data_IF_039925428921
#
_entry.id   IF_039925428921
#
_cell.length_a   1.000
_cell.length_b   1.000
_cell.length_c   1.000
_cell.angle_alpha   90.00
_cell.angle_beta   90.00
_cell.angle_gamma   90.00
#
_symmetry.space_group_name_H-M   'P 1'
#
loop_
_entity.id
_entity.type
_entity.pdbx_description
1 polymer ?
#
# COMPACT_ATOMS: atom_id res chain seq x y z
N UNK A 1 8.69 -15.47 25.11
CA UNK A 1 9.07 -15.36 23.62
C UNK A 1 8.01 -16.37 22.71
N UNK A 2 6.92 -15.44 22.26
CA UNK A 2 6.01 -16.55 21.32
C UNK A 2 6.09 -16.50 20.00
N UNK A 3 5.85 -17.11 19.24
CA UNK A 3 6.10 -17.32 17.35
C UNK A 3 5.69 -16.62 17.18
N UNK A 4 5.93 -15.16 15.64
CA UNK A 4 4.59 -15.42 14.89
C UNK A 4 4.16 -16.35 14.49
N UNK A 5 3.24 -16.57 14.04
CA UNK A 5 2.57 -17.70 12.99
C UNK A 5 2.53 -16.73 11.94
N UNK A 6 2.86 -17.10 11.33
CA UNK A 6 2.56 -17.27 9.34
C UNK A 6 1.93 -18.15 9.07
N UNK A 7 0.99 -17.73 8.19
CA UNK A 7 -0.40 -18.79 7.75
C UNK A 7 -0.30 -19.48 6.27
N UNK A 8 -0.32 -20.27 5.72
CA UNK A 8 0.14 -20.58 4.76
C UNK A 8 -0.71 -22.16 3.56
N UNK A 9 -1.06 -21.77 2.58
CA UNK A 9 -1.69 -22.46 1.44
C UNK A 9 -0.65 -22.68 0.36
N UNK A 10 -0.70 -24.08 0.01
CA UNK A 10 -0.28 -25.11 -1.09
C UNK A 10 1.11 -24.30 -1.60
N UNK A 11 2.35 -23.94 -0.48
CA UNK A 11 3.40 -23.72 -0.45
C UNK A 11 3.80 -23.04 -0.96
N UNK A 12 3.07 -21.80 -1.65
CA UNK A 12 3.25 -20.83 -1.68
C UNK A 12 3.34 -19.54 -0.55
N UNK A 13 3.88 -18.41 -0.25
CA UNK A 13 4.07 -17.19 -0.12
C UNK A 13 3.08 -16.53 -0.61
N UNK A 14 1.34 -16.72 0.10
CA UNK A 14 0.19 -15.24 -0.67
C UNK A 14 0.57 -13.90 -0.92
N UNK A 15 1.79 -13.61 -1.22
CA UNK A 15 2.18 -11.85 -1.94
C UNK A 15 1.84 -12.30 -3.10
N UNK A 16 0.67 -11.92 -3.81
CA UNK A 16 -0.04 -11.26 -4.67
C UNK A 16 0.77 -9.70 -5.19
N UNK A 17 1.37 -9.78 -5.94
CA UNK A 17 1.60 -8.14 -6.69
C UNK A 17 2.16 -8.52 -8.04
N UNK A 18 0.60 -7.76 -8.60
CA UNK A 18 1.15 -8.44 -10.82
C UNK A 18 1.12 -7.05 -10.93
N UNK A 19 2.66 -7.06 -11.19
CA UNK A 19 3.99 -6.01 -11.88
C UNK A 19 3.95 -6.31 -13.23
N UNK A 20 2.92 -5.86 -13.91
CA UNK A 20 2.81 -6.13 -15.43
C UNK A 20 3.62 -4.87 -15.84
N UNK A 21 5.01 -5.54 -16.94
CA UNK A 21 5.48 -4.21 -17.79
C UNK A 21 5.13 -3.10 -18.21
N UNK A 22 5.17 -2.23 -18.45
CA UNK A 22 4.77 -1.28 -19.61
C UNK A 22 5.69 -0.18 -20.02
N UNK A 23 6.22 -0.42 -20.86
CA UNK A 23 6.94 0.35 -22.04
C UNK A 23 6.56 1.22 -22.52
N UNK A 24 6.64 2.46 -22.72
CA UNK A 24 6.18 3.34 -23.55
C UNK A 24 7.24 4.37 -23.53
N UNK A 25 7.05 5.11 -24.64
CA UNK A 25 8.40 5.68 -25.44
C UNK A 25 7.79 7.33 -25.06
N UNK A 26 8.84 8.05 -25.82
CA UNK A 26 9.44 9.25 -25.26
C UNK A 26 8.87 10.39 -25.85
N UNK A 27 8.29 11.57 -25.63
CA UNK A 27 7.87 13.00 -26.04
C UNK A 27 7.84 14.31 -24.38
N UNK A 28 7.71 15.35 -25.08
CA UNK A 28 8.62 16.72 -25.83
C UNK A 28 8.59 17.25 -25.94
N UNK A 29 9.24 18.28 -25.24
CA UNK A 29 9.12 19.23 -24.79
C UNK A 29 7.88 20.30 -23.77
N UNK A 30 7.95 21.60 -23.20
CA UNK A 30 9.07 22.63 -23.18
C UNK A 30 8.39 23.57 -21.99
N UNK A 31 9.07 24.95 -21.44
CA UNK A 31 8.49 26.23 -20.84
C UNK A 31 8.80 26.34 -19.50
N UNK A 32 9.78 27.12 -18.90
CA UNK A 32 9.83 27.51 -17.94
C UNK A 32 9.20 26.92 -16.26
N UNK A 33 10.13 26.68 -15.60
CA UNK A 33 9.33 26.62 -14.26
C UNK A 33 10.42 25.78 -13.58
N UNK A 34 11.37 26.53 -12.82
CA UNK A 34 12.53 26.18 -11.94
C UNK A 34 11.91 25.82 -10.24
N UNK A 35 11.73 24.31 -10.74
CA UNK A 35 11.65 23.20 -9.84
C UNK A 35 12.95 22.25 -9.63
N UNK A 36 14.03 22.45 -8.26
CA UNK A 36 14.66 22.18 -7.81
C UNK A 36 14.87 20.53 -8.57
N UNK A 37 15.78 20.08 -8.77
CA UNK A 37 17.01 18.77 -8.66
C UNK A 37 16.05 17.22 -8.98
N UNK A 38 16.10 17.14 -10.69
CA UNK A 38 15.27 16.05 -10.89
C UNK A 38 16.28 14.56 -9.86
N UNK A 39 16.77 14.23 -9.10
CA UNK A 39 16.79 13.25 -8.35
C UNK A 39 15.33 12.36 -8.23
N UNK A 40 15.24 11.08 -8.08
CA UNK A 40 14.14 10.79 -7.98
C UNK A 40 12.78 10.63 -7.32
N UNK A 41 11.50 10.86 -8.01
CA UNK A 41 10.70 11.44 -6.79
C UNK A 41 10.70 10.21 -5.74
N UNK A 42 10.13 10.81 -4.44
CA UNK A 42 10.45 9.98 -3.20
C UNK A 42 9.23 8.98 -3.75
N UNK A 43 9.32 7.27 -3.17
CA UNK A 43 8.84 6.51 -2.91
C UNK A 43 8.11 6.93 -1.77
N UNK A 44 6.79 6.68 -1.50
CA UNK A 44 6.25 7.01 -0.11
C UNK A 44 5.32 5.55 0.01
N UNK A 45 5.22 5.41 1.32
CA UNK A 45 4.17 4.04 1.27
C UNK A 45 3.21 4.66 2.68
N UNK A 46 1.42 4.86 2.17
CA UNK A 46 1.00 5.27 3.26
C UNK A 46 0.52 3.78 4.28
N UNK A 47 1.14 3.14 5.38
CA UNK A 47 0.95 2.08 6.30
C UNK A 47 -0.11 2.78 7.09
N UNK A 48 -1.40 1.88 7.14
CA UNK A 48 -2.48 2.11 8.05
C UNK A 48 -3.13 0.65 8.63
N UNK A 49 -2.77 0.59 10.28
CA UNK A 49 -3.18 -0.74 11.00
C UNK A 49 -4.50 -0.28 10.87
N UNK A 50 -5.50 -1.36 10.82
CA UNK A 50 -6.95 -1.34 11.17
C UNK A 50 -7.57 -2.69 11.75
N UNK A 51 -8.65 -2.08 12.69
CA UNK A 51 -8.87 -3.13 13.75
C UNK A 51 -10.34 -3.55 13.51
N UNK A 52 -11.50 -3.82 12.99
CA UNK A 52 -12.48 -3.63 13.07
C UNK A 52 -13.61 -2.26 12.03
N UNK A 53 -12.61 -2.23 10.94
CA UNK A 53 -13.06 -0.34 9.99
C UNK A 53 -13.80 -0.84 9.17
N UNK A 54 -14.12 -1.78 8.60
CA UNK A 54 -15.11 -2.37 7.67
C UNK A 54 -16.30 -1.04 7.49
N UNK A 55 -16.68 -0.45 8.16
CA UNK A 55 -17.77 0.52 7.85
C UNK A 55 -16.90 2.03 7.17
N UNK A 56 -15.58 2.11 7.31
CA UNK A 56 -15.35 3.65 6.86
C UNK A 56 -14.04 3.02 6.18
N UNK A 57 -13.43 1.80 5.40
CA UNK A 57 -12.30 1.47 4.95
C UNK A 57 -12.24 2.30 3.52
N UNK A 58 -13.49 1.77 2.85
CA UNK A 58 -13.43 1.86 1.74
C UNK A 58 -13.49 3.61 1.06
N UNK A 59 -14.26 4.36 2.19
CA UNK A 59 -14.42 5.44 1.94
C UNK A 59 -12.56 6.34 1.92
N UNK A 60 -11.81 5.93 3.20
CA UNK A 60 -10.46 5.90 3.71
C UNK A 60 -9.42 6.01 2.40
N UNK A 61 -9.83 4.41 1.56
CA UNK A 61 -9.08 4.00 0.57
C UNK A 61 -9.09 5.46 -0.79
N UNK A 62 -10.31 5.64 -1.02
CA UNK A 62 -10.70 6.26 -2.22
C UNK A 62 -10.55 7.70 -1.81
N UNK A 63 -10.35 8.20 -0.60
CA UNK A 63 -9.56 9.38 0.01
C UNK A 63 -8.18 9.25 -0.42
N UNK A 64 -7.86 8.47 -0.01
CA UNK A 64 -5.71 8.06 0.29
C UNK A 64 -5.37 8.28 -1.20
N UNK A 65 -6.22 7.25 -2.03
CA UNK A 65 -6.58 7.43 -3.47
C UNK A 65 -6.44 8.41 -4.52
N UNK A 66 -7.45 9.78 -4.22
CA UNK A 66 -7.08 10.87 -4.86
C UNK A 66 -5.59 11.62 -4.05
N UNK A 67 -5.69 11.03 -3.19
CA UNK A 67 -4.16 12.13 -2.38
C UNK A 67 -2.94 11.76 -2.92
N UNK A 68 -2.69 10.31 -3.34
CA UNK A 68 -1.54 9.98 -3.94
C UNK A 68 -1.44 10.18 -5.64
N UNK A 69 -2.87 10.10 -5.91
CA UNK A 69 -2.59 10.59 -7.55
C UNK A 69 -2.77 11.83 -7.70
N UNK A 70 -3.21 13.10 -6.50
CA UNK A 70 -2.54 14.39 -6.83
C UNK A 70 -1.23 14.80 -6.53
N UNK A 71 -0.48 13.64 -5.37
CA UNK A 71 1.06 13.88 -4.98
C UNK A 71 1.69 13.57 -6.45
N UNK A 72 1.32 12.71 -6.98
CA UNK A 72 2.25 11.58 -8.14
C UNK A 72 2.18 12.53 -9.26
N UNK A 73 0.56 13.40 -9.97
CA UNK A 73 0.92 14.01 -10.59
C UNK A 73 1.21 15.49 -10.42
N UNK A 74 1.64 16.07 -8.98
CA UNK A 74 2.20 17.55 -9.01
C UNK A 74 3.59 17.11 -8.84
N UNK A 75 4.18 15.72 -9.15
CA UNK A 75 5.81 15.24 -9.24
C UNK A 75 6.10 15.73 -6.97
N UNK A 76 5.45 14.67 -6.54
CA UNK A 76 5.88 15.00 -5.40
C UNK A 76 6.36 13.86 -4.62
N UNK A 77 5.67 13.10 -5.00
CA UNK A 77 6.24 11.73 -4.88
C UNK A 77 6.12 10.45 -6.00
N UNK A 78 6.66 9.08 -6.05
CA UNK A 78 6.64 8.66 -7.67
C UNK A 78 5.84 7.70 -7.38
N UNK A 79 5.40 7.44 -8.69
CA UNK A 79 4.10 5.95 -9.05
C UNK A 79 4.31 4.92 -9.02
N UNK A 80 5.88 4.75 -8.09
CA UNK A 80 5.59 3.64 -7.26
C UNK A 80 5.08 3.83 -5.92
N UNK A 81 4.55 4.96 -5.54
CA UNK A 81 4.36 5.17 -4.01
C UNK A 81 3.00 4.46 -3.88
N UNK A 82 2.74 3.45 -2.63
CA UNK A 82 1.52 2.53 -1.97
C UNK A 82 0.67 2.72 -0.97
N UNK A 83 -0.54 2.31 -0.83
CA UNK A 83 -0.96 2.21 0.22
C UNK A 83 -1.28 0.79 0.97
N UNK A 84 -0.78 0.44 1.89
CA UNK A 84 -0.50 -0.69 3.19
C UNK A 84 -1.48 -0.58 3.86
N UNK A 85 -2.74 -1.19 4.35
CA UNK A 85 -3.33 -1.73 5.04
C UNK A 85 -2.77 -2.79 5.70
N UNK A 86 -3.14 -2.61 7.13
CA UNK A 86 -2.79 -3.72 8.67
C UNK A 86 -3.88 -4.36 8.94
N UNK A 87 -4.38 -5.09 8.46
CA UNK A 87 -5.69 -5.82 9.46
C UNK A 87 -5.25 -6.42 10.48
N UNK A 88 -5.54 -6.16 12.27
CA UNK A 88 -4.72 -6.26 13.26
C UNK A 88 -5.86 -7.15 13.67
N UNK A 89 -5.87 -8.46 12.94
CA UNK A 89 -6.67 -9.37 13.61
C UNK A 89 -8.38 -9.00 13.60
N UNK A 90 -8.77 -8.41 12.80
CA UNK A 90 -10.31 -7.94 12.83
C UNK A 90 -11.09 -9.36 12.50
N UNK A 91 -12.43 -8.85 13.12
CA UNK A 91 -13.37 -10.00 12.98
C UNK A 91 -14.81 -9.57 12.28
N UNK A 92 -14.76 -8.54 11.85
CA UNK A 92 -15.48 -7.95 10.77
C UNK A 92 -14.90 -8.40 9.13
N UNK A 93 -15.86 -7.76 8.32
CA UNK A 93 -14.84 -7.51 6.79
C UNK A 93 -13.65 -6.71 6.46
N UNK A 94 -13.37 -6.05 7.48
CA UNK A 94 -12.00 -5.66 7.15
C UNK A 94 -10.89 -6.10 6.04
N UNK A 95 -11.15 -7.54 6.41
CA UNK A 95 -10.04 -7.91 5.81
C UNK A 95 -10.82 -8.76 3.98
N UNK A 96 -11.88 -8.49 3.80
CA UNK A 96 -12.12 -8.80 2.96
C UNK A 96 -12.49 -7.91 2.47
N UNK A 97 -12.42 -6.23 2.21
CA UNK A 97 -12.56 -5.09 1.73
C UNK A 97 -11.49 -5.03 1.25
N UNK A 98 -10.15 -5.03 1.92
CA UNK A 98 -8.65 -5.04 1.96
C UNK A 98 -8.37 -5.77 0.55
N UNK A 99 -8.76 -7.36 0.54
CA UNK A 99 -8.28 -8.03 -0.62
C UNK A 99 -9.24 -7.29 -2.02
N UNK A 100 -10.50 -7.03 -1.97
CA UNK A 100 -11.25 -6.32 -3.00
C UNK A 100 -10.67 -4.79 -3.14
N UNK A 101 -10.02 -4.30 -2.31
CA UNK A 101 -8.85 -3.04 -2.90
C UNK A 101 -8.13 -3.31 -3.66
N UNK A 102 -7.31 -4.46 -3.09
CA UNK A 102 -5.75 -5.00 -3.83
C UNK A 102 -6.86 -5.73 -5.35
N UNK A 103 -7.35 -6.22 -5.48
CA UNK A 103 -7.98 -6.77 -6.43
C UNK A 103 -8.33 -5.38 -7.54
N UNK A 104 -8.95 -4.73 -6.96
CA UNK A 104 -9.48 -3.28 -7.84
C UNK A 104 -7.88 -2.76 -8.28
N UNK A 105 -7.24 -2.28 -7.73
CA UNK A 105 -5.98 -1.71 -7.75
C UNK A 105 -4.82 -2.51 -6.99
N UNK A 106 -3.91 -3.23 -7.76
CA UNK A 106 -3.06 -4.14 -7.30
C UNK A 106 -1.44 -3.17 -7.57
N UNK A 107 -1.58 -2.32 -7.87
CA UNK A 107 -0.30 -0.85 -8.20
C UNK A 107 -0.50 -0.33 -6.97
N UNK A 108 -1.69 0.01 -6.60
CA UNK A 108 -2.06 1.56 -5.36
C UNK A 108 -2.17 0.68 -4.17
N UNK A 109 -2.86 -0.69 -3.77
CA UNK A 109 -2.97 -1.33 -2.70
C UNK A 109 -2.13 -2.23 -2.28
N UNK A 110 -2.30 -2.79 -0.96
CA UNK A 110 -1.40 -3.51 -0.40
C UNK A 110 -2.34 -4.17 0.91
N UNK A 111 -1.92 -5.28 1.06
CA UNK A 111 -2.48 -6.17 2.46
C UNK A 111 -1.56 -6.51 3.10
N UNK A 112 -1.77 -6.37 4.39
CA UNK A 112 -0.98 -7.28 5.43
C UNK A 112 -2.01 -8.00 6.24
N UNK A 113 -1.88 -9.00 6.72
CA UNK A 113 -3.23 -10.12 7.52
C UNK A 113 -2.42 -10.57 9.18
N UNK A 114 -2.57 -9.93 10.20
CA UNK A 114 -2.06 -10.47 11.40
C UNK A 114 -3.20 -11.34 11.92
N UNK A 115 -2.69 -12.91 12.42
CA UNK A 115 -3.51 -13.95 12.88
C UNK A 115 -4.25 -13.45 13.77
N UNK A 116 -3.98 -12.58 14.50
CA UNK A 116 -4.52 -12.14 16.21
C UNK A 116 -4.19 -10.54 16.26
N UNK A 117 -5.08 -10.11 16.87
CA UNK A 117 -5.10 -8.17 17.78
C UNK A 117 -3.72 -8.63 18.32
N UNK A 118 -2.92 -7.44 18.03
CA UNK A 118 -1.21 -7.66 18.40
C UNK A 118 -1.15 -5.82 19.33
N UNK A 119 -2.17 -5.34 19.26
CA UNK A 119 -2.60 -3.97 18.97
C UNK A 119 -1.15 -2.99 17.86
N UNK A 120 -2.14 -1.86 17.89
CA UNK A 120 -1.94 -1.02 16.86
C UNK A 120 -0.29 -0.81 16.77
N UNK A 121 0.16 -0.43 17.43
CA UNK A 121 1.90 -0.66 17.91
C UNK A 121 2.46 -1.69 16.78
N UNK A 122 2.12 -2.62 17.20
CA UNK A 122 2.35 -4.13 16.50
C UNK A 122 2.06 -3.92 15.04
N UNK A 123 0.80 -3.90 14.41
CA UNK A 123 0.73 -3.91 13.50
C UNK A 123 0.81 -2.40 12.50
N UNK A 124 1.32 -1.27 13.07
CA UNK A 124 2.06 -0.18 12.57
C UNK A 124 3.25 -1.13 11.97
N UNK A 125 4.64 -1.07 13.24
CA UNK A 125 5.38 -2.08 13.24
C UNK A 125 5.26 -3.10 11.68
N UNK A 126 4.70 -4.25 11.89
CA UNK A 126 4.52 -4.73 11.05
C UNK A 126 4.08 -4.56 9.69
N UNK A 127 3.72 -3.33 9.57
CA UNK A 127 3.31 -2.78 8.18
C UNK A 127 4.56 -1.94 8.06
N UNK A 128 5.33 -1.02 8.60
CA UNK A 128 6.55 -0.91 8.14
C UNK A 128 7.72 -1.49 7.79
N UNK A 129 7.42 -2.41 8.14
CA UNK A 129 8.90 -3.36 8.09
C UNK A 129 8.74 -3.87 7.23
N UNK A 130 7.19 -4.36 6.58
CA UNK A 130 6.66 -5.28 5.26
C UNK A 130 6.84 -4.10 4.03
N UNK A 131 6.55 -2.65 4.38
CA UNK A 131 7.10 -1.72 3.43
C UNK A 131 8.59 -1.47 2.94
N UNK A 132 9.29 -1.58 3.85
CA UNK A 132 10.66 -1.68 4.06
C UNK A 132 11.09 -2.57 3.18
N UNK A 133 10.46 -3.86 3.04
CA UNK A 133 11.30 -4.89 1.95
C UNK A 133 11.09 -5.06 0.53
N UNK A 134 9.81 -3.84 0.18
CA UNK A 134 9.61 -3.45 -1.01
C UNK A 134 9.83 -1.65 -1.73
N UNK A 135 11.01 -1.50 -0.80
CA UNK A 135 11.83 -0.11 -1.49
C UNK A 135 13.12 -0.78 -2.02
#
# INVERSE_FOLDING_TARGET
MRRLRTEYEDGKIIFETNTQKADITSAGGDGSGERADRRDQPVVYFVLPCYNEAEGLVHTADVLAAKVAHLTETGRISKQSRILFVDDGSKDDTWSIIRNLHERDAHLFGGVKLSHNRSHQNALLAGLMTARLRL
#
